data_IF_264109980452
#
_entry.id   IF_264109980452
#
_cell.length_a   1.000
_cell.length_b   1.000
_cell.length_c   1.000
_cell.angle_alpha   90.00
_cell.angle_beta   90.00
_cell.angle_gamma   90.00
#
_symmetry.space_group_name_H-M   'P 1'
#
loop_
_entity.id
_entity.type
_entity.pdbx_description
1 polymer ?
#
# COMPACT_ATOMS: atom_id res chain seq x y z
N UNK A 1 -12.91 8.78 12.65
CA UNK A 1 -11.80 8.97 12.53
C UNK A 1 -10.37 8.01 12.48
N UNK A 2 -9.74 7.81 11.24
CA UNK A 2 -8.49 6.77 11.48
C UNK A 2 -7.86 7.46 11.93
N UNK A 3 -6.93 6.66 12.93
CA UNK A 3 -5.83 6.43 13.96
C UNK A 3 -4.42 6.42 13.19
N UNK A 4 -3.98 5.91 12.64
CA UNK A 4 -2.24 5.03 12.68
C UNK A 4 -1.50 5.81 12.04
N UNK A 5 -1.42 7.54 11.57
CA UNK A 5 -1.16 8.62 11.89
C UNK A 5 -0.90 9.28 13.54
N UNK A 6 -1.93 9.01 13.95
CA UNK A 6 -1.47 10.10 15.20
C UNK A 6 -0.05 9.28 16.23
N UNK A 7 0.59 10.06 16.07
CA UNK A 7 1.88 9.78 17.22
C UNK A 7 1.59 10.18 18.22
N UNK A 8 2.44 10.12 19.66
CA UNK A 8 2.67 9.86 20.97
C UNK A 8 1.99 11.72 21.54
N UNK A 9 2.77 12.32 20.49
CA UNK A 9 2.78 14.17 20.90
C UNK A 9 2.08 14.23 19.89
N UNK A 10 0.96 13.67 19.18
CA UNK A 10 0.80 14.23 17.95
C UNK A 10 1.05 13.88 16.33
N UNK A 11 1.84 15.25 15.71
CA UNK A 11 1.96 15.01 14.24
C UNK A 11 3.53 14.04 14.29
N UNK A 12 3.85 13.19 13.36
CA UNK A 12 5.45 12.46 13.54
C UNK A 12 5.94 13.11 11.86
N UNK A 13 7.12 13.17 12.26
CA UNK A 13 7.73 14.26 10.87
C UNK A 13 8.40 13.47 10.43
N UNK A 14 9.25 13.22 9.56
CA UNK A 14 10.36 12.61 9.22
C UNK A 14 11.41 13.09 8.37
N UNK A 15 12.47 12.79 7.80
CA UNK A 15 13.61 13.63 6.42
C UNK A 15 12.87 13.80 5.88
N UNK A 16 11.96 13.01 4.89
CA UNK A 16 10.86 13.11 3.84
C UNK A 16 9.90 13.90 3.73
N UNK A 17 9.29 14.17 5.51
CA UNK A 17 8.02 14.96 5.41
C UNK A 17 8.46 15.97 6.87
N UNK A 18 8.83 16.67 6.81
CA UNK A 18 9.82 17.44 7.74
C UNK A 18 8.28 18.39 8.57
N UNK A 19 7.62 18.65 8.01
CA UNK A 19 6.26 19.17 8.21
C UNK A 19 5.27 18.38 9.31
N UNK A 20 5.06 17.10 7.88
CA UNK A 20 4.47 16.01 9.02
C UNK A 20 2.85 16.67 8.92
N UNK A 21 1.94 15.58 8.97
CA UNK A 21 0.27 15.88 9.19
C UNK A 21 -0.13 14.57 10.15
N UNK A 22 -1.23 14.84 10.64
CA UNK A 22 -1.88 13.99 11.29
C UNK A 22 -3.16 12.77 9.80
N UNK A 23 -2.76 12.95 9.30
CA UNK A 23 -3.40 11.90 8.40
C UNK A 23 -4.47 11.81 8.83
N UNK A 24 -5.39 12.79 8.44
CA UNK A 24 -7.31 12.67 9.08
C UNK A 24 -7.09 11.66 10.40
N UNK A 25 -6.11 11.33 11.01
CA UNK A 25 -6.13 10.61 12.52
C UNK A 25 -5.98 11.99 13.83
N UNK A 26 -6.84 11.33 14.48
CA UNK A 26 -7.17 12.29 15.90
C UNK A 26 -6.29 11.52 16.71
N UNK A 27 -6.65 10.27 17.57
CA UNK A 27 -6.44 9.40 18.68
C UNK A 27 -5.74 7.82 17.60
N UNK A 28 -4.85 7.53 18.20
CA UNK A 28 -4.38 6.11 17.48
C UNK A 28 -4.69 4.84 17.62
N UNK A 29 -6.25 4.80 17.03
CA UNK A 29 -7.49 3.43 17.47
C UNK A 29 -6.56 2.28 17.60
N UNK A 30 -6.05 1.63 16.81
CA UNK A 30 -5.10 0.76 16.78
C UNK A 30 -4.32 0.05 17.35
N UNK A 31 -3.19 1.12 18.30
CA UNK A 31 -2.53 1.46 19.52
C UNK A 31 -3.30 1.14 20.84
N UNK A 32 -3.62 2.21 20.81
CA UNK A 32 -5.21 2.32 22.29
C UNK A 32 -5.89 0.91 22.42
N UNK A 33 -6.14 0.21 20.81
CA UNK A 33 -6.64 -0.90 21.49
C UNK A 33 -6.00 -2.55 22.02
N UNK A 34 -4.44 -2.17 21.28
CA UNK A 34 -3.86 -3.17 21.52
C UNK A 34 -2.83 -3.17 22.95
N UNK A 35 -2.81 -1.92 23.10
CA UNK A 35 -2.41 -1.32 24.80
C UNK A 35 -3.15 -2.06 26.03
N UNK A 36 -4.57 -1.31 25.32
CA UNK A 36 -6.01 -1.75 26.18
C UNK A 36 -5.71 -3.37 26.54
N UNK A 37 -5.86 -4.14 25.43
CA UNK A 37 -5.91 -5.40 25.43
C UNK A 37 -5.02 -6.32 26.21
N UNK A 38 -3.70 -6.29 26.08
CA UNK A 38 -2.55 -6.64 27.04
C UNK A 38 -2.83 -5.54 28.15
N UNK A 39 -3.06 -4.85 28.91
CA UNK A 39 -3.23 -3.77 30.15
C UNK A 39 -4.62 -4.71 30.94
N UNK A 40 -5.74 -4.70 30.46
CA UNK A 40 -7.10 -5.46 30.83
C UNK A 40 -6.86 -7.01 30.75
N UNK A 41 -6.61 -7.22 30.19
CA UNK A 41 -6.28 -9.31 29.51
C UNK A 41 -5.38 -9.80 29.88
N UNK A 42 -3.98 -9.20 30.61
CA UNK A 42 -3.05 -9.82 30.72
C UNK A 42 -3.13 -10.71 31.99
N UNK A 43 -3.98 -11.29 32.35
CA UNK A 43 -4.62 -12.27 33.39
C UNK A 43 -5.04 -13.76 32.90
N UNK A 44 -5.49 -13.07 31.58
CA UNK A 44 -6.23 -14.06 30.32
C UNK A 44 -5.40 -14.64 29.41
N UNK A 45 -3.95 -14.49 29.72
CA UNK A 45 -3.19 -14.68 28.57
C UNK A 45 -2.89 -13.63 27.72
N UNK A 46 -3.39 -12.86 27.24
CA UNK A 46 -2.85 -11.34 26.24
C UNK A 46 -1.64 -10.77 26.83
N UNK A 47 -0.52 -11.40 26.44
CA UNK A 47 0.65 -10.67 26.49
C UNK A 47 1.37 -9.96 25.36
N UNK A 48 1.73 -11.19 23.96
CA UNK A 48 2.19 -10.71 23.00
C UNK A 48 1.09 -9.97 22.37
N UNK A 49 1.55 -8.76 21.54
CA UNK A 49 0.35 -8.41 20.63
C UNK A 49 0.94 -7.79 19.60
N UNK A 50 0.28 -8.34 18.58
CA UNK A 50 1.05 -8.05 16.70
C UNK A 50 -0.08 -6.90 16.25
N UNK A 51 0.61 -5.64 15.49
CA UNK A 51 -0.52 -4.87 14.78
C UNK A 51 0.35 -4.98 13.59
N UNK A 52 -0.58 -5.32 12.55
CA UNK A 52 -0.26 -5.35 11.10
C UNK A 52 -1.15 -4.08 10.44
N UNK A 53 -0.44 -3.16 9.68
CA UNK A 53 -0.92 -2.19 8.53
C UNK A 53 -1.01 -2.73 7.23
N UNK A 54 -1.90 -2.46 6.50
CA UNK A 54 -2.24 -2.81 5.34
C UNK A 54 -2.96 -1.35 4.58
N UNK A 55 -2.90 -0.16 5.31
CA UNK A 55 -2.93 0.82 4.63
C UNK A 55 -1.92 1.18 3.69
N UNK A 56 -2.41 1.99 2.69
CA UNK A 56 -1.48 2.36 1.89
C UNK A 56 -0.49 3.21 1.99
N UNK A 57 -0.69 4.08 3.25
CA UNK A 57 0.52 5.46 4.07
C UNK A 57 0.79 4.65 5.43
N UNK A 58 1.79 4.86 5.10
CA UNK A 58 2.75 4.43 6.64
C UNK A 58 2.00 5.05 7.82
N UNK A 59 1.99 4.05 8.52
CA UNK A 59 1.47 4.20 10.14
C UNK A 59 2.54 4.89 10.99
N UNK A 60 2.71 5.74 10.68
CA UNK A 60 3.57 6.13 11.75
C UNK A 60 3.75 6.63 12.48
N UNK A 61 2.65 7.03 12.97
CA UNK A 61 1.72 7.22 14.89
C UNK A 61 2.08 5.88 15.37
N UNK A 62 1.45 4.74 14.92
CA UNK A 62 1.89 3.61 15.48
C UNK A 62 2.88 3.06 15.47
N UNK A 63 4.04 3.60 14.76
CA UNK A 63 5.45 2.83 14.73
C UNK A 63 5.86 3.95 16.19
N UNK A 64 5.62 5.33 15.85
CA UNK A 64 6.29 6.26 16.63
C UNK A 64 5.84 5.86 18.20
N UNK A 65 4.84 5.70 18.52
CA UNK A 65 4.08 4.65 19.75
C UNK A 65 4.89 3.40 20.12
N UNK A 66 4.86 2.64 19.15
CA UNK A 66 5.66 1.54 19.54
C UNK A 66 7.11 1.73 19.64
N UNK A 67 7.81 2.98 19.12
CA UNK A 67 9.41 3.20 19.42
C UNK A 67 9.60 3.80 20.92
N UNK A 68 8.41 4.37 21.54
CA UNK A 68 8.46 5.14 22.81
C UNK A 68 8.28 3.73 24.33
N UNK A 69 8.30 2.49 23.84
CA UNK A 69 7.85 1.57 24.36
C UNK A 69 9.63 0.87 25.18
N UNK A 70 10.79 1.86 24.80
CA UNK A 70 12.36 1.73 25.03
C UNK A 70 12.66 2.92 25.69
N UNK A 71 12.99 3.01 26.99
CA UNK A 71 13.70 3.86 27.16
C UNK A 71 14.23 4.68 26.24
N UNK A 72 13.91 6.05 26.53
CA UNK A 72 15.27 6.86 25.63
C UNK A 72 15.52 8.04 25.89
N UNK A 73 16.35 9.31 25.55
CA UNK A 73 16.66 10.63 25.94
C UNK A 73 16.10 11.07 24.46
N UNK A 74 14.81 12.09 24.52
CA UNK A 74 15.00 12.80 23.48
C UNK A 74 15.52 14.07 24.18
N UNK A 75 16.67 14.55 22.56
CA UNK A 75 17.36 15.85 22.39
C UNK A 75 16.81 16.80 21.59
N UNK A 76 16.08 18.14 22.06
CA UNK A 76 15.54 19.43 20.98
C UNK A 76 16.47 20.39 21.60
N UNK A 77 16.96 20.95 20.11
CA UNK A 77 17.51 22.13 20.11
C UNK A 77 16.84 23.38 20.39
N UNK A 78 17.01 24.19 21.42
CA UNK A 78 16.74 25.42 21.83
C UNK A 78 17.03 26.76 21.35
N UNK A 79 16.62 27.20 20.26
CA UNK A 79 17.20 28.47 20.24
C UNK A 79 16.40 29.60 20.26
N UNK A 80 16.91 30.78 20.97
CA UNK A 80 16.27 32.12 21.08
C UNK A 80 17.30 33.28 20.47
N UNK A 81 16.39 34.23 20.14
CA UNK A 81 17.66 35.59 19.98
C UNK A 81 18.69 36.06 20.44
N UNK A 82 19.02 34.99 22.06
CA UNK A 82 19.40 35.93 22.42
C UNK A 82 20.46 34.24 23.24
N UNK A 83 20.08 33.02 23.06
CA UNK A 83 20.94 31.89 23.50
C UNK A 83 20.54 30.73 22.49
N UNK A 84 21.36 29.48 22.65
CA UNK A 84 20.92 28.13 21.84
C UNK A 84 21.32 27.45 23.08
N UNK A 85 20.67 26.02 23.03
CA UNK A 85 20.60 25.46 23.85
C UNK A 85 20.63 23.99 23.76
N UNK A 86 20.41 23.05 24.72
CA UNK A 86 19.80 21.50 24.22
C UNK A 86 18.62 21.43 25.39
N UNK A 87 17.85 20.79 25.09
CA UNK A 87 17.29 19.98 26.36
C UNK A 87 17.07 18.53 25.78
N UNK A 88 17.62 17.58 27.10
CA UNK A 88 17.48 16.34 27.15
C UNK A 88 16.09 15.68 27.96
N UNK A 89 15.13 15.08 27.38
CA UNK A 89 14.12 15.07 27.93
C UNK A 89 14.05 13.33 28.34
N UNK A 90 14.15 12.18 29.01
CA UNK A 90 13.89 10.88 29.48
C UNK A 90 12.38 10.88 28.37
N UNK A 91 12.64 9.67 28.23
CA UNK A 91 11.33 8.91 27.53
C UNK A 91 10.79 7.58 27.54
N UNK A 92 9.93 6.91 28.08
CA UNK A 92 9.30 6.07 28.21
C UNK A 92 7.80 5.54 28.76
N UNK A 93 7.73 5.33 27.84
CA UNK A 93 6.13 4.61 27.83
C UNK A 93 5.68 3.27 27.71
N UNK A 94 5.68 2.90 28.66
CA UNK A 94 5.75 1.50 28.73
C UNK A 94 4.06 1.26 28.66
N UNK A 95 3.34 0.08 28.04
CA UNK A 95 1.63 -0.18 28.17
C UNK A 95 1.65 -1.25 29.13
N UNK A 96 2.55 -2.18 29.53
CA UNK A 96 2.26 -2.94 30.80
C UNK A 96 3.64 -2.97 31.53
N UNK A 97 4.41 -3.65 30.85
CA UNK A 97 6.07 -3.68 31.74
C UNK A 97 7.59 -3.20 30.94
N UNK A 98 8.48 -3.59 32.05
CA UNK A 98 9.69 -3.81 31.04
C UNK A 98 9.88 -4.89 29.45
N UNK A 99 9.20 -5.85 29.72
CA UNK A 99 8.88 -6.93 28.45
C UNK A 99 8.40 -6.26 27.43
N UNK A 100 7.56 -5.01 27.05
CA UNK A 100 6.92 -4.64 25.92
C UNK A 100 8.09 -4.19 24.93
N UNK A 101 8.89 -3.76 25.03
CA UNK A 101 10.30 -4.14 23.63
C UNK A 101 10.12 -5.96 23.09
N UNK A 102 9.43 -6.64 23.73
CA UNK A 102 9.64 -8.30 23.25
C UNK A 102 7.89 -8.68 22.86
N UNK A 103 7.02 -7.87 23.24
CA UNK A 103 5.49 -8.50 23.76
C UNK A 103 5.25 -7.59 22.77
N UNK A 104 5.63 -5.97 22.09
CA UNK A 104 5.25 -5.49 20.74
C UNK A 104 5.10 -5.93 19.86
N UNK A 105 4.92 -6.45 18.63
CA UNK A 105 5.15 -6.69 17.11
C UNK A 105 4.29 -5.70 16.76
N UNK A 106 4.71 -4.80 15.21
CA UNK A 106 4.44 -3.73 14.78
C UNK A 106 4.87 -3.90 12.79
N UNK A 107 3.58 -4.17 12.04
CA UNK A 107 4.22 -4.23 10.52
C UNK A 107 3.33 -3.22 9.79
N UNK A 108 3.78 -2.87 8.99
CA UNK A 108 3.13 -1.97 8.05
C UNK A 108 3.68 -2.46 6.30
N UNK A 109 2.96 -2.31 5.80
CA UNK A 109 3.59 -2.35 3.90
C UNK A 109 2.73 -1.00 3.66
N UNK A 110 3.34 -0.07 3.07
CA UNK A 110 3.25 1.38 2.66
C UNK A 110 3.40 2.06 1.09
N UNK A 111 3.16 2.40 0.44
CA UNK A 111 4.51 3.40 -1.01
C UNK A 111 5.40 4.31 -0.10
N UNK A 112 6.51 4.31 -0.47
CA UNK A 112 7.49 4.52 -0.69
C UNK A 112 8.25 5.32 -1.82
N UNK A 113 8.34 6.47 -2.04
CA UNK A 113 9.20 7.76 -2.76
C UNK A 113 8.30 8.32 -3.53
N UNK A 114 8.51 9.20 -4.02
CA UNK A 114 7.97 10.22 -4.88
C UNK A 114 6.35 10.02 -5.55
N UNK A 115 5.83 11.12 -5.48
CA UNK A 115 4.62 11.03 -5.61
C UNK A 115 4.12 10.95 -7.25
N UNK A 116 5.13 11.32 -7.85
CA UNK A 116 5.27 11.32 -8.96
C UNK A 116 6.85 11.07 -9.92
N UNK A 117 6.62 10.00 -10.87
CA UNK A 117 7.73 8.99 -11.31
C UNK A 117 9.00 10.32 -11.78
N UNK A 118 8.32 11.32 -12.90
CA UNK A 118 9.20 12.51 -13.07
C UNK A 118 10.30 12.90 -11.79
N UNK A 119 10.30 13.05 -11.18
CA UNK A 119 10.54 13.33 -9.60
C UNK A 119 11.69 12.27 -9.22
N UNK A 120 11.17 10.97 -9.70
CA UNK A 120 11.90 10.32 -9.21
C UNK A 120 13.22 9.73 -10.48
N UNK A 121 13.41 10.58 -11.35
CA UNK A 121 14.17 10.06 -11.93
C UNK A 121 15.09 10.84 -12.32
N UNK A 122 15.33 11.78 -12.24
CA UNK A 122 15.56 13.24 -12.24
C UNK A 122 16.14 13.91 -10.47
N UNK A 123 16.36 12.93 -9.27
CA UNK A 123 17.05 12.57 -8.12
C UNK A 123 16.96 14.01 -7.20
N UNK A 124 15.41 14.62 -8.08
CA UNK A 124 15.19 16.11 -6.70
C UNK A 124 13.55 15.71 -6.10
N UNK A 125 13.67 14.90 -5.17
CA UNK A 125 12.16 14.97 -4.70
C UNK A 125 11.59 15.76 -4.02
N UNK A 126 12.01 16.58 -3.62
CA UNK A 126 11.96 17.77 -3.32
C UNK A 126 11.35 18.81 -3.65
N UNK A 127 10.96 18.94 -5.51
CA UNK A 127 10.17 19.23 -6.55
C UNK A 127 8.79 18.70 -6.57
N UNK A 128 8.88 17.17 -6.18
CA UNK A 128 7.80 16.32 -6.78
C UNK A 128 7.25 15.99 -5.73
N UNK A 129 7.17 16.16 -4.57
CA UNK A 129 6.59 15.95 -3.35
C UNK A 129 6.87 14.34 -2.99
N UNK A 130 6.84 13.96 -1.91
CA UNK A 130 7.03 12.70 -0.97
C UNK A 130 5.64 11.96 -1.23
N UNK A 131 5.56 10.64 -1.21
CA UNK A 131 4.45 9.72 -0.98
C UNK A 131 4.54 9.69 0.49
N UNK A 132 2.84 10.39 0.85
CA UNK A 132 3.05 10.49 2.71
C UNK A 132 2.24 9.69 3.59
N UNK A 133 3.23 9.60 4.83
CA UNK A 133 4.09 9.83 5.39
C UNK A 133 5.10 8.65 4.81
N UNK A 134 6.63 8.73 4.56
CA UNK A 134 7.68 7.69 4.66
C UNK A 134 8.24 7.61 5.56
N UNK A 135 8.47 6.95 6.71
CA UNK A 135 9.33 6.73 7.80
C UNK A 135 10.31 5.84 7.66
N UNK A 136 10.35 5.24 6.16
CA UNK A 136 11.64 4.42 5.58
C UNK A 136 10.80 3.26 5.08
N UNK A 137 11.86 2.37 4.42
CA UNK A 137 11.61 0.98 3.75
C UNK A 137 12.93 -0.01 4.66
N UNK A 138 12.28 -1.07 5.11
CA UNK A 138 13.25 -1.78 5.73
C UNK A 138 14.28 -2.94 4.64
N UNK A 139 15.20 -2.84 4.63
CA UNK A 139 16.45 -3.33 3.85
C UNK A 139 16.13 -4.37 4.46
N UNK A 140 15.93 -5.42 3.28
CA UNK A 140 15.90 -6.79 3.58
C UNK A 140 17.24 -7.17 3.02
N UNK A 141 18.42 -6.79 3.35
CA UNK A 141 19.55 -7.73 2.51
C UNK A 141 19.51 -9.14 3.42
N UNK A 142 20.34 -9.80 2.43
CA UNK A 142 20.76 -11.16 2.44
C UNK A 142 21.16 -11.44 3.85
N UNK A 143 22.26 -10.28 4.12
CA UNK A 143 22.29 -10.76 6.04
C UNK A 143 21.27 -11.01 6.38
N UNK A 144 19.76 -10.30 6.58
CA UNK A 144 18.67 -10.52 6.91
C UNK A 144 18.25 -11.64 7.28
N UNK A 145 18.62 -12.29 5.91
CA UNK A 145 17.43 -13.69 5.15
C UNK A 145 18.17 -14.78 5.85
N UNK A 146 19.67 -14.13 5.58
CA UNK A 146 20.37 -16.02 5.90
C UNK A 146 21.95 -15.62 6.21
N UNK A 147 21.69 -15.06 7.54
CA UNK A 147 23.23 -14.74 8.33
C UNK A 147 24.29 -15.43 8.70
N UNK A 148 24.37 -16.71 8.31
CA UNK A 148 24.67 -17.77 7.95
C UNK A 148 25.88 -17.64 6.47
N UNK A 149 25.48 -17.22 5.67
CA UNK A 149 25.82 -17.35 4.35
C UNK A 149 27.02 -16.44 4.09
N UNK A 150 26.85 -14.93 4.44
CA UNK A 150 27.86 -14.12 4.87
C UNK A 150 29.43 -14.46 4.81
N UNK A 151 30.28 -14.77 3.62
CA UNK A 151 31.44 -14.84 4.09
C UNK A 151 31.89 -13.32 3.93
N UNK A 152 32.42 -12.82 4.75
CA UNK A 152 33.33 -11.38 4.65
C UNK A 152 31.65 -10.00 4.61
N UNK A 153 30.89 -9.80 5.51
CA UNK A 153 30.24 -8.58 5.83
C UNK A 153 31.17 -7.36 5.68
N UNK A 154 30.76 -6.97 4.53
CA UNK A 154 31.07 -4.88 4.74
C UNK A 154 30.81 -4.21 5.82
N UNK A 155 31.13 -3.06 6.01
CA UNK A 155 30.82 -2.59 7.14
C UNK A 155 28.88 -2.36 7.35
N UNK A 156 28.46 -2.15 6.14
CA UNK A 156 26.98 -1.62 5.77
C UNK A 156 26.29 -3.02 5.99
N UNK A 157 26.31 -4.49 5.78
CA UNK A 157 25.80 -5.53 5.99
C UNK A 157 26.57 -5.75 7.34
N UNK A 158 27.49 -5.47 8.20
CA UNK A 158 27.89 -6.36 9.34
C UNK A 158 27.04 -4.96 10.12
N UNK A 159 26.69 -3.68 9.86
CA UNK A 159 25.43 -3.21 11.16
C UNK A 159 24.57 -3.21 10.50
N UNK A 160 23.95 -3.88 9.72
CA UNK A 160 22.45 -4.55 9.06
C UNK A 160 22.00 -6.10 9.91
N UNK A 161 23.10 -6.66 9.87
CA UNK A 161 23.00 -8.29 10.51
C UNK A 161 23.58 -8.04 11.87
N UNK A 162 23.57 -6.93 12.66
CA UNK A 162 23.78 -6.48 13.87
C UNK A 162 22.34 -6.17 14.68
N UNK A 163 21.40 -6.63 13.32
CA UNK A 163 19.84 -5.96 14.46
C UNK A 163 19.45 -7.24 15.30
N UNK A 164 20.47 -8.46 15.59
CA UNK A 164 19.76 -9.15 17.07
C UNK A 164 20.75 -9.35 18.05
N UNK A 165 22.21 -8.44 17.95
CA UNK A 165 22.94 -8.77 19.58
C UNK A 165 24.00 -7.43 19.42
N UNK A 166 23.33 -6.48 19.49
CA UNK A 166 24.14 -5.40 20.55
C UNK A 166 24.12 -4.11 20.62
N UNK A 167 23.88 -3.57 21.85
CA UNK A 167 23.79 -1.88 22.34
C UNK A 167 24.69 -1.02 21.94
N UNK A 168 24.26 0.54 21.64
CA UNK A 168 24.90 1.79 21.46
C UNK A 168 24.29 2.61 20.62
N UNK A 169 23.99 3.61 20.93
CA UNK A 169 23.44 4.98 20.62
C UNK A 169 22.15 5.02 19.52
N UNK A 170 22.48 3.65 18.57
CA UNK A 170 21.52 3.30 17.66
C UNK A 170 20.36 2.56 18.06
N UNK A 171 19.89 2.55 19.33
CA UNK A 171 18.98 1.68 19.74
C UNK A 171 17.73 2.17 19.30
N UNK A 172 17.37 3.04 18.58
CA UNK A 172 16.04 3.51 17.25
C UNK A 172 16.09 2.49 16.60
N UNK A 173 16.57 1.67 15.85
CA UNK A 173 16.71 0.42 14.63
C UNK A 173 16.28 -0.69 15.22
N UNK A 174 16.50 -1.10 16.34
CA UNK A 174 16.42 -2.53 16.42
C UNK A 174 15.68 -2.53 17.93
N UNK A 175 15.33 -2.04 18.78
CA UNK A 175 14.65 -2.00 20.15
C UNK A 175 13.22 -2.63 19.63
N UNK A 176 12.67 -2.32 18.55
CA UNK A 176 11.27 -2.96 18.84
C UNK A 176 10.96 -3.86 17.57
N UNK A 177 10.19 -5.00 17.50
CA UNK A 177 9.58 -5.62 16.47
C UNK A 177 8.95 -5.13 15.30
N UNK A 178 9.50 -4.14 14.55
CA UNK A 178 9.00 -3.25 14.06
C UNK A 178 9.73 -3.41 11.92
N UNK A 179 8.58 -3.85 11.22
CA UNK A 179 8.88 -4.18 10.04
C UNK A 179 8.26 -3.21 8.89
N UNK A 180 8.85 -2.64 8.56
CA UNK A 180 8.36 -1.63 7.28
C UNK A 180 8.85 -2.08 5.85
N UNK A 181 7.76 -1.93 5.41
CA UNK A 181 8.16 -2.68 3.90
C UNK A 181 7.57 -0.94 2.97
N UNK A 182 8.63 -0.39 2.83
CA UNK A 182 8.09 0.70 1.56
C UNK A 182 8.47 0.05 -0.02
N UNK A 183 7.05 0.24 -0.59
CA UNK A 183 6.98 -0.54 -2.18
C UNK A 183 6.72 0.74 -3.15
N UNK A 184 7.78 0.65 -3.73
CA UNK A 184 8.37 1.79 -4.85
C UNK A 184 7.02 2.04 -5.95
N UNK A 185 6.99 3.06 -6.43
CA UNK A 185 6.39 3.65 -7.24
C UNK A 185 6.36 3.17 -8.73
N UNK A 186 5.22 1.98 -9.17
CA UNK A 186 5.54 1.43 -10.59
C UNK A 186 6.04 2.20 -11.77
N UNK A 187 7.12 1.78 -12.06
CA UNK A 187 7.50 2.30 -13.89
C UNK A 187 7.21 1.99 -15.02
N UNK A 188 6.80 2.88 -15.79
CA UNK A 188 6.10 2.40 -17.37
C UNK A 188 6.26 1.07 -17.97
N UNK A 189 7.92 0.95 -17.89
CA UNK A 189 8.27 -0.61 -18.41
C UNK A 189 8.06 -1.78 -17.31
N UNK A 190 7.66 -1.82 -16.25
CA UNK A 190 7.22 -2.55 -15.31
C UNK A 190 6.01 -3.68 -16.03
N UNK A 191 5.99 -4.71 -15.21
CA UNK A 191 5.09 -5.66 -15.74
C UNK A 191 3.73 -5.58 -15.30
N UNK A 192 2.41 -5.15 -15.90
CA UNK A 192 1.49 -4.74 -14.87
C UNK A 192 1.12 -5.35 -13.93
N UNK A 193 0.69 -5.29 -12.76
CA UNK A 193 0.02 -6.24 -11.87
C UNK A 193 1.64 -6.43 -10.91
N UNK A 194 3.13 -6.64 -10.96
CA UNK A 194 3.60 -7.11 -10.64
C UNK A 194 4.01 -6.62 -9.30
N UNK A 195 3.54 -5.29 -8.96
CA UNK A 195 3.28 -4.41 -7.11
C UNK A 195 2.19 -5.04 -6.15
N UNK A 196 1.31 -6.19 -6.76
CA UNK A 196 -0.05 -6.72 -6.02
C UNK A 196 1.18 -7.91 -5.69
N UNK A 197 2.00 -8.75 -6.62
CA UNK A 197 2.62 -9.46 -6.49
C UNK A 197 4.16 -9.44 -5.26
N UNK A 198 4.58 -8.18 -5.66
CA UNK A 198 5.33 -7.78 -4.23
C UNK A 198 5.09 -7.24 -3.05
N UNK A 199 3.94 -6.74 -3.15
CA UNK A 199 3.09 -6.95 -2.00
C UNK A 199 3.06 -8.05 -1.19
N UNK A 200 2.55 -9.18 -2.20
CA UNK A 200 2.39 -10.32 -1.88
C UNK A 200 3.11 -11.20 -1.14
N UNK A 201 4.62 -11.11 -1.82
CA UNK A 201 5.53 -11.45 -1.49
C UNK A 201 6.04 -11.02 -0.07
N UNK A 202 5.71 -9.53 0.17
CA UNK A 202 6.32 -8.90 0.86
C UNK A 202 5.93 -9.57 2.61
N UNK A 203 4.42 -10.11 2.42
CA UNK A 203 3.68 -10.71 3.36
C UNK A 203 4.42 -12.50 3.62
N UNK A 204 4.50 -12.59 2.38
CA UNK A 204 4.75 -14.47 2.21
C UNK A 204 6.21 -14.51 2.78
N UNK A 205 7.15 -13.15 2.36
CA UNK A 205 8.62 -13.87 3.09
C UNK A 205 9.14 -12.84 4.14
N UNK A 206 8.58 -11.40 4.67
CA UNK A 206 9.07 -10.75 5.74
C UNK A 206 7.82 -10.71 6.81
N UNK A 207 7.01 -10.27 6.91
CA UNK A 207 6.06 -10.39 7.70
C UNK A 207 5.14 -10.89 8.02
N UNK A 208 4.59 -12.53 7.86
CA UNK A 208 4.47 -13.91 8.22
C UNK A 208 4.73 -14.46 8.92
N UNK A 209 6.09 -14.57 8.44
CA UNK A 209 7.11 -15.84 9.10
C UNK A 209 7.47 -15.04 10.29
N UNK A 210 7.65 -13.80 10.47
CA UNK A 210 7.94 -13.16 11.49
C UNK A 210 6.76 -13.42 12.50
N UNK A 211 5.85 -12.84 11.93
CA UNK A 211 4.48 -12.77 12.71
C UNK A 211 4.34 -14.60 13.48
N UNK A 212 4.55 -15.35 12.59
CA UNK A 212 4.30 -16.99 13.07
C UNK A 212 5.55 -17.15 14.01
N UNK A 213 6.58 -16.28 13.88
CA UNK A 213 7.76 -16.54 15.03
C UNK A 213 7.63 -15.51 16.47
N UNK A 214 6.86 -14.61 16.54
CA UNK A 214 6.55 -14.07 17.03
C UNK A 214 5.59 -14.62 18.25
N UNK A 215 5.06 -15.70 17.72
CA UNK A 215 4.10 -16.21 18.11
C UNK A 215 2.88 -15.32 19.30
N UNK A 216 1.96 -14.43 18.46
CA UNK A 216 1.04 -13.24 19.23
C UNK A 216 -0.24 -14.14 20.16
N UNK A 217 -0.56 -13.37 21.08
CA UNK A 217 -1.49 -13.50 22.26
C UNK A 217 -2.69 -13.21 21.14
N UNK A 218 -2.59 -12.11 20.54
CA UNK A 218 -3.64 -11.32 19.87
C UNK A 218 -3.56 -10.73 18.24
N UNK A 219 -3.90 -10.26 17.23
CA UNK A 219 -3.45 -9.74 16.23
C UNK A 219 -4.60 -9.11 16.03
N UNK A 220 -3.95 -6.84 15.75
CA UNK A 220 -4.55 -6.21 15.31
C UNK A 220 -4.64 -6.07 13.73
N UNK A 221 -5.48 -5.45 13.03
CA UNK A 221 -5.26 -5.38 11.49
C UNK A 221 -5.62 -3.65 11.41
N UNK A 222 -4.75 -2.76 10.91
CA UNK A 222 -4.87 -1.50 11.02
C UNK A 222 -5.32 -1.24 9.59
N UNK A 223 -6.59 -1.51 9.34
CA UNK A 223 -7.30 -1.96 7.75
C UNK A 223 -7.60 -0.37 6.99
N UNK A 224 -6.65 -0.35 6.05
CA UNK A 224 -6.76 0.73 5.13
C UNK A 224 -7.09 0.19 3.83
N UNK A 225 -8.26 1.06 3.28
CA UNK A 225 -8.69 0.10 1.49
C UNK A 225 -8.45 1.47 0.61
N UNK A 226 -7.32 2.15 0.94
CA UNK A 226 -6.84 3.11 0.10
C UNK A 226 -5.73 2.52 -1.12
N UNK A 227 -5.16 1.40 -1.01
CA UNK A 227 -4.13 0.60 -1.59
C UNK A 227 -4.95 0.57 -2.87
N UNK A 228 -6.36 0.57 -2.98
CA UNK A 228 -7.32 -0.28 -4.37
C UNK A 228 -7.11 0.59 -5.41
N UNK A 229 -6.96 0.13 -6.40
CA UNK A 229 -6.42 0.76 -7.67
C UNK A 229 -7.32 2.16 -8.16
N UNK A 230 -7.97 1.96 -7.51
CA UNK A 230 -9.42 2.72 -7.91
C UNK A 230 -9.70 4.12 -7.28
N UNK A 231 -8.92 4.37 -6.03
CA UNK A 231 -8.73 5.08 -5.09
C UNK A 231 -7.43 5.99 -5.57
N UNK A 232 -7.48 7.42 -5.52
CA UNK A 232 -6.77 8.35 -5.91
C UNK A 232 -5.50 8.39 -4.94
N UNK A 233 -6.14 8.65 -3.62
CA UNK A 233 -4.77 8.79 -2.64
C UNK A 233 -3.62 7.79 -2.47
N UNK A 234 -3.74 6.91 -3.08
CA UNK A 234 -2.48 6.06 -3.58
C UNK A 234 -1.36 6.60 -4.57
N UNK A 235 -1.90 7.52 -5.14
CA UNK A 235 -0.84 7.72 -6.54
C UNK A 235 -0.32 6.99 -6.94
N UNK A 236 -0.89 5.85 -7.41
CA UNK A 236 -0.60 5.11 -8.42
C UNK A 236 0.05 3.32 -7.37
N UNK A 237 0.76 4.08 -6.41
CA UNK A 237 1.30 2.51 -5.78
C UNK A 237 0.48 2.10 -5.11
N UNK A 238 1.23 0.39 -5.31
CA UNK A 238 0.74 -0.92 -4.75
C UNK A 238 -0.30 -1.35 -5.83
N UNK A 239 -1.71 -0.63 -6.00
CA UNK A 239 -2.53 -1.28 -6.93
C UNK A 239 -3.58 -2.50 -6.52
N UNK A 240 -3.67 -2.35 -5.37
CA UNK A 240 -4.78 -3.27 -4.95
C UNK A 240 -6.18 -3.41 -5.56
N UNK A 241 -5.90 -4.74 -5.37
CA UNK A 241 -7.71 -5.10 -5.59
C UNK A 241 -8.41 -6.42 -4.51
N UNK A 242 -10.06 -6.16 -4.37
CA UNK A 242 -10.63 -7.19 -3.74
C UNK A 242 -10.16 -8.39 -3.18
N UNK A 243 -9.52 -9.14 -4.24
CA UNK A 243 -8.83 -10.45 -4.36
C UNK A 243 -7.94 -10.47 -2.86
N UNK A 244 -6.79 -9.53 -3.37
CA UNK A 244 -5.61 -8.84 -2.73
C UNK A 244 -6.07 -8.85 -1.13
N UNK A 245 -7.15 -7.51 -0.63
CA UNK A 245 -7.53 -7.43 0.71
C UNK A 245 -7.86 -8.92 1.24
N UNK A 246 -8.90 -9.79 0.53
CA UNK A 246 -9.29 -11.03 0.88
C UNK A 246 -7.97 -12.12 1.60
N UNK A 247 -6.98 -12.00 0.62
CA UNK A 247 -5.92 -12.92 0.78
C UNK A 247 -5.14 -12.41 1.95
N UNK A 248 -4.40 -11.01 2.02
CA UNK A 248 -3.83 -10.43 3.17
C UNK A 248 -4.85 -10.84 4.41
N UNK A 249 -5.81 -11.09 4.68
CA UNK A 249 -6.67 -11.10 6.16
C UNK A 249 -7.05 -12.66 6.11
N UNK A 250 -6.72 -13.56 5.41
CA UNK A 250 -7.08 -14.68 4.83
C UNK A 250 -5.40 -15.50 5.59
N UNK A 251 -4.26 -14.76 5.08
CA UNK A 251 -3.26 -15.20 5.66
C UNK A 251 -2.78 -14.67 6.81
N UNK A 252 -3.26 -13.61 7.83
CA UNK A 252 -3.51 -13.34 8.97
C UNK A 252 -4.41 -13.77 10.34
N UNK A 253 -5.68 -14.71 9.20
CA UNK A 253 -6.63 -15.10 10.09
C UNK A 253 -5.64 -16.49 10.36
N UNK A 254 -4.76 -17.02 9.58
CA UNK A 254 -4.70 -18.39 9.33
C UNK A 254 -3.49 -18.54 10.39
N UNK A 255 -2.31 -17.03 10.59
CA UNK A 255 -1.44 -17.07 11.56
C UNK A 255 -1.96 -16.87 12.99
N UNK A 256 -3.35 -15.89 12.67
CA UNK A 256 -4.28 -15.80 14.58
C UNK A 256 -4.80 -17.23 14.89
N UNK A 257 -5.08 -18.13 14.05
CA UNK A 257 -5.56 -19.48 14.62
C UNK A 257 -4.07 -20.51 14.29
N UNK A 258 -3.43 -20.06 14.36
CA UNK A 258 -2.03 -20.63 14.98
C UNK A 258 -1.41 -20.46 16.26
N UNK A 259 -1.46 -18.91 16.13
CA UNK A 259 -0.79 -18.60 17.60
C UNK A 259 -2.21 -18.56 18.58
N UNK A 260 -3.07 -17.92 18.17
CA UNK A 260 -3.67 -16.98 19.39
C UNK A 260 -5.15 -17.62 19.55
N UNK A 261 -5.53 -18.91 18.69
CA UNK A 261 -7.20 -18.89 18.43
C UNK A 261 -7.81 -18.29 18.05
N UNK A 262 -7.67 -17.86 16.97
CA UNK A 262 -7.59 -17.16 16.07
C UNK A 262 -8.71 -15.70 16.77
N UNK A 263 -7.76 -15.48 17.96
CA UNK A 263 -8.06 -13.41 18.26
C UNK A 263 -7.27 -12.43 17.39
N UNK A 264 -8.24 -12.09 16.43
CA UNK A 264 -7.88 -11.39 15.33
C UNK A 264 -8.89 -9.93 15.59
N UNK A 265 -8.34 -8.75 15.49
CA UNK A 265 -9.43 -7.41 15.75
C UNK A 265 -8.85 -6.45 14.46
N UNK A 266 -9.52 -6.06 13.51
CA UNK A 266 -9.74 -5.25 12.53
C UNK A 266 -10.37 -3.99 13.19
N UNK A 267 -9.39 -2.59 12.72
CA UNK A 267 -9.89 -1.74 12.84
C UNK A 267 -9.60 -1.19 11.40
N UNK A 268 -10.82 -0.12 11.13
CA UNK A 268 -10.91 0.59 9.79
C UNK A 268 -10.19 1.70 9.88
N UNK A 269 -9.11 2.10 8.77
CA UNK A 269 -7.88 3.09 8.91
C UNK A 269 -8.79 4.07 7.37
N UNK A 270 -7.84 4.35 6.13
CA UNK A 270 -8.28 4.94 4.97
C UNK A 270 -8.87 4.30 3.98
N UNK A 271 -9.28 4.83 3.18
CA UNK A 271 -10.42 4.44 2.09
C UNK A 271 -11.26 5.17 1.34
N UNK A 272 -11.08 5.71 0.68
CA UNK A 272 -11.84 6.92 0.11
C UNK A 272 -12.39 7.41 -1.13
N UNK A 273 -12.20 6.23 -1.94
CA UNK A 273 -13.25 5.81 -3.11
C UNK A 273 -14.29 5.19 -2.38
N UNK A 274 -15.50 5.87 -1.98
CA UNK A 274 -16.71 5.45 -1.96
C UNK A 274 -17.72 5.82 -2.47
N UNK A 275 -17.24 5.65 -3.85
CA UNK A 275 -18.53 6.49 -5.46
C UNK A 275 -17.92 5.86 -6.51
N UNK A 276 -19.14 4.97 -7.19
CA UNK A 276 -18.07 4.47 -8.13
C UNK A 276 -19.46 3.13 -8.99
N UNK A 277 -20.07 3.03 -9.60
CA UNK A 277 -21.10 2.02 -10.30
C UNK A 277 -21.72 1.53 -9.68
N UNK A 278 -22.40 0.55 -9.16
CA UNK A 278 -24.09 0.15 -8.25
C UNK A 278 -22.75 0.06 -6.74
N UNK A 279 -21.93 -0.19 -6.87
CA UNK A 279 -21.08 -0.56 -5.52
C UNK A 279 -19.80 -0.06 -5.24
N UNK A 280 -19.06 0.49 -4.65
CA UNK A 280 -17.88 0.90 -4.70
C UNK A 280 -16.76 0.57 -4.62
N UNK A 281 -15.53 0.91 -5.05
CA UNK A 281 -14.46 -0.23 -4.96
C UNK A 281 -14.24 -0.10 -3.39
N UNK A 282 -14.51 1.30 -2.53
CA UNK A 282 -14.74 0.94 -0.93
C UNK A 282 -15.18 -0.17 -0.51
N UNK A 283 -16.40 0.08 -0.63
CA UNK A 283 -17.36 -1.15 -0.14
C UNK A 283 -17.03 -2.25 -0.64
N UNK A 284 -16.43 -2.61 -1.76
CA UNK A 284 -16.54 -4.09 -2.01
C UNK A 284 -15.03 -4.59 -1.44
N UNK A 285 -13.82 -3.85 -1.26
CA UNK A 285 -12.58 -4.10 -0.57
C UNK A 285 -13.42 -4.80 1.27
N UNK A 286 -14.07 -3.53 1.60
CA UNK A 286 -14.47 -4.11 2.65
C UNK A 286 -15.05 -5.59 3.28
N UNK A 287 -16.08 -5.79 1.81
CA UNK A 287 -16.46 -6.97 2.25
C UNK A 287 -15.78 -8.26 1.85
N UNK A 288 -14.80 -7.50 0.94
CA UNK A 288 -13.96 -8.76 0.91
C UNK A 288 -13.26 -9.37 1.93
N UNK A 289 -12.31 -8.34 2.82
CA UNK A 289 -12.46 -7.97 4.03
C UNK A 289 -12.72 -9.24 5.22
N UNK A 290 -14.15 -8.37 5.12
CA UNK A 290 -15.23 -8.99 6.14
C UNK A 290 -15.07 -10.52 5.94
N UNK A 291 -15.76 -10.64 5.11
CA UNK A 291 -15.99 -12.09 4.09
C UNK A 291 -14.67 -13.05 4.86
N UNK A 292 -13.20 -12.82 4.68
CA UNK A 292 -12.26 -13.83 4.91
C UNK A 292 -11.92 -13.43 6.43
N UNK A 293 -12.72 -12.41 7.38
CA UNK A 293 -12.30 -12.77 8.61
C UNK A 293 -13.40 -13.57 9.23
N UNK A 294 -14.81 -13.73 8.43
CA UNK A 294 -16.13 -14.82 8.95
C UNK A 294 -15.41 -16.13 8.37
N UNK A 295 -15.10 -16.55 7.32
CA UNK A 295 -15.00 -17.53 6.82
C UNK A 295 -13.60 -18.54 7.15
N UNK A 296 -12.75 -17.54 7.29
CA UNK A 296 -11.42 -18.17 8.20
C UNK A 296 -11.28 -18.16 9.57
N UNK A 297 -12.26 -17.33 10.39
CA UNK A 297 -12.65 -17.93 11.79
C UNK A 297 -13.70 -19.15 11.52
N UNK A 298 -14.25 -19.44 10.78
CA UNK A 298 -14.89 -20.92 10.66
C UNK A 298 -13.83 -21.38 10.30
N UNK A 299 -13.22 -21.80 9.47
CA UNK A 299 -12.71 -23.05 8.87
C UNK A 299 -11.13 -23.21 9.89
N UNK A 300 -10.90 -22.18 10.66
CA UNK A 300 -9.80 -22.32 11.37
C UNK A 300 -8.57 -23.25 10.36
N UNK A 301 -8.39 -22.89 9.50
CA UNK A 301 -7.32 -23.43 8.81
C UNK A 301 -5.80 -22.68 9.20
N UNK A 302 -5.17 -23.31 9.64
CA UNK A 302 -3.60 -23.22 10.01
C UNK A 302 -3.00 -22.58 9.12
N UNK A 303 -1.93 -21.46 9.49
CA UNK A 303 -1.06 -21.10 8.66
C UNK A 303 0.37 -22.47 8.54
N UNK A 304 0.59 -22.46 6.68
CA UNK A 304 2.08 -23.47 6.66
C UNK A 304 3.03 -22.40 5.77
N UNK A 305 4.09 -22.39 6.61
CA UNK A 305 5.37 -21.78 5.92
C UNK A 305 5.20 -22.14 4.40
N UNK A 306 5.62 -23.37 4.38
CA UNK A 306 5.35 -23.86 2.86
C UNK A 306 4.78 -23.89 1.55
N UNK A 307 3.91 -23.49 2.17
CA UNK A 307 2.53 -22.67 0.81
C UNK A 307 2.88 -21.76 0.48
N UNK A 308 3.53 -20.42 1.21
CA UNK A 308 3.86 -19.77 0.56
C UNK A 308 4.99 -19.44 -0.58
N UNK A 309 5.83 -20.27 -0.47
CA UNK A 309 6.89 -20.31 -1.38
C UNK A 309 6.76 -20.55 -2.79
N UNK A 310 5.41 -21.74 -2.75
CA UNK A 310 4.97 -22.09 -3.82
C UNK A 310 4.12 -21.42 -4.58
N UNK A 311 3.36 -20.25 -3.72
CA UNK A 311 2.25 -19.33 -3.83
C UNK A 311 2.86 -18.04 -4.46
N UNK A 312 4.22 -17.82 -3.87
CA UNK A 312 4.66 -16.95 -4.90
C UNK A 312 5.37 -16.99 -5.62
N UNK A 313 5.77 -18.41 -5.75
CA UNK A 313 6.40 -18.95 -7.73
C UNK A 313 5.72 -18.96 -8.12
N UNK A 314 4.30 -19.17 -8.43
CA UNK A 314 3.14 -19.85 -8.95
C UNK A 314 2.64 -17.87 -9.26
N UNK A 315 2.23 -17.19 -8.93
CA UNK A 315 1.90 -15.70 -9.01
C UNK A 315 2.86 -15.08 -9.50
N UNK A 316 4.15 -15.12 -9.20
CA UNK A 316 4.70 -14.27 -10.30
C UNK A 316 5.03 -15.30 -12.06
N UNK A 317 5.05 -16.16 -11.41
CA UNK A 317 5.11 -16.85 -13.40
C UNK A 317 3.50 -16.63 -14.18
N UNK A 318 2.52 -16.98 -13.09
CA UNK A 318 1.44 -16.33 -13.85
C UNK A 318 1.31 -14.91 -13.99
N UNK A 319 1.85 -14.07 -13.92
CA UNK A 319 1.53 -12.16 -13.97
C UNK A 319 2.46 -12.16 -15.26
N UNK A 320 3.81 -13.19 -15.54
CA UNK A 320 4.86 -13.02 -16.46
C UNK A 320 4.23 -13.83 -17.50
N UNK A 321 3.64 -14.72 -17.83
CA UNK A 321 3.04 -15.84 -18.68
C UNK A 321 1.54 -14.71 -19.53
N UNK A 322 0.82 -13.82 -18.16
CA UNK A 322 -0.11 -12.93 -18.91
C UNK A 322 0.35 -11.96 -19.54
N UNK A 323 1.77 -11.07 -19.13
CA UNK A 323 2.01 -10.15 -20.01
C UNK A 323 2.90 -10.71 -21.16
N UNK A 324 3.54 -11.44 -21.60
CA UNK A 324 3.48 -12.28 -22.63
C UNK A 324 2.91 -12.82 -23.48
N UNK A 325 2.03 -13.26 -23.37
CA UNK A 325 0.99 -13.60 -23.88
C UNK A 325 0.17 -11.79 -24.88
N UNK A 326 0.00 -11.30 -24.00
CA UNK A 326 -0.45 -9.81 -23.86
C UNK A 326 0.31 -9.48 -24.63
N UNK A 327 1.50 -8.81 -24.93
CA UNK A 327 2.80 -8.64 -25.69
C UNK A 327 2.68 -9.52 -27.15
N UNK A 328 2.60 -10.59 -27.08
CA UNK A 328 2.44 -11.68 -28.58
C UNK A 328 0.89 -10.83 -29.42
N UNK A 329 -0.18 -10.93 -28.51
CA UNK A 329 -0.97 -9.72 -28.66
C UNK A 329 -0.80 -8.93 -29.50
N UNK A 330 0.05 -8.13 -28.90
CA UNK A 330 -0.07 -6.87 -29.82
C UNK A 330 1.27 -6.83 -30.53
N UNK A 331 2.02 -7.52 -30.83
CA UNK A 331 2.82 -7.85 -31.90
C UNK A 331 2.08 -8.04 -33.34
N UNK A 332 1.27 -9.15 -32.82
CA UNK A 332 0.20 -9.84 -33.46
C UNK A 332 -0.47 -8.40 -34.71
N UNK A 333 -1.20 -7.71 -33.75
CA UNK A 333 -1.90 -6.61 -34.05
C UNK A 333 -1.09 -5.23 -34.75
N UNK A 334 0.30 -5.31 -34.70
CA UNK A 334 1.01 -4.18 -34.92
C UNK A 334 0.75 -4.42 -36.56
N UNK A 335 0.45 -3.34 -37.16
CA UNK A 335 0.34 -3.28 -38.69
C UNK A 335 1.91 -3.61 -39.09
N UNK A 336 1.87 -4.37 -40.46
CA UNK A 336 3.29 -4.51 -41.39
C UNK A 336 3.73 -3.19 -41.17
N UNK A 337 4.65 -2.72 -40.91
CA UNK A 337 5.64 -1.36 -41.48
C UNK A 337 5.50 -1.52 -43.21
N UNK A 338 4.98 -0.80 -43.66
CA UNK A 338 4.67 -0.22 -44.88
C UNK A 338 5.91 0.40 -45.31
N UNK A 339 6.55 0.00 -45.72
CA UNK A 339 8.37 0.48 -46.02
C UNK A 339 7.78 1.99 -46.98
N UNK A 340 6.32 2.26 -47.55
CA UNK A 340 6.17 3.44 -47.50
C UNK A 340 6.32 4.56 -47.02
N UNK A 341 5.76 4.14 -45.50
CA UNK A 341 6.14 5.39 -44.57
C UNK A 341 7.35 6.30 -44.57
N UNK A 342 8.77 5.26 -44.37
CA UNK A 342 10.12 5.82 -44.42
C UNK A 342 10.52 6.30 -45.41
N UNK A 343 9.51 5.84 -46.57
CA UNK A 343 10.45 6.40 -47.60
C UNK A 343 9.31 8.05 -47.95
N UNK A 344 8.08 8.07 -47.60
CA UNK A 344 7.64 9.59 -47.37
C UNK A 344 8.54 10.15 -46.59
N UNK A 345 9.06 9.78 -45.40
CA UNK A 345 9.67 10.78 -44.27
C UNK A 345 11.29 10.85 -45.21
N UNK A 346 11.96 10.08 -45.86
CA UNK A 346 13.02 10.22 -46.43
C UNK A 346 13.06 11.07 -48.04
N UNK A 347 11.61 11.15 -48.89
CA UNK A 347 11.74 11.73 -49.77
C UNK A 347 11.74 13.36 -48.94
N UNK A 348 10.54 13.52 -47.97
CA UNK A 348 10.58 15.30 -47.66
C UNK A 348 11.34 16.01 -47.07
N UNK A 349 13.11 14.83 -46.46
CA UNK A 349 13.97 15.48 -46.68
C UNK A 349 14.78 15.90 -47.69
N UNK A 350 14.33 15.40 -48.95
CA UNK A 350 15.62 15.91 -49.79
C UNK A 350 14.91 16.79 -50.77
N UNK A 351 13.32 17.13 -50.35
CA UNK A 351 13.21 18.32 -51.01
C UNK A 351 13.55 19.92 -50.08
N UNK A 352 14.19 20.06 -48.87
CA UNK A 352 14.91 20.89 -48.86
C UNK A 352 16.10 21.06 -49.03
N UNK A 353 16.81 21.18 -50.11
CA UNK A 353 17.84 21.99 -50.24
C UNK A 353 17.88 23.15 -51.26
N UNK A 354 17.68 24.17 -50.87
CA UNK A 354 17.66 25.82 -52.13
C UNK A 354 18.47 26.38 -50.97
N UNK A 355 19.62 27.71 -51.50
CA UNK A 355 20.55 28.07 -50.90
C UNK A 355 19.81 28.97 -50.40
N UNK A 356 20.76 29.60 -49.62
CA UNK A 356 19.60 31.68 -48.76
C UNK A 356 20.74 32.76 -50.12
N UNK A 357 19.15 33.47 -51.04
CA UNK A 357 19.77 34.23 -51.33
C UNK A 357 19.26 35.86 -50.53
N UNK A 358 20.94 36.45 -50.38
CA UNK A 358 20.89 37.75 -49.75
C UNK A 358 20.30 38.52 -51.02
N UNK A 359 19.26 39.57 -50.50
CA UNK A 359 19.47 40.59 -51.42
C UNK A 359 18.34 41.70 -50.18
N UNK A 360 18.58 43.23 -50.30
CA UNK A 360 18.53 44.22 -49.34
C UNK A 360 17.31 45.55 -49.66
N UNK A 361 16.31 45.97 -48.69
CA UNK A 361 16.15 47.00 -48.55
C UNK A 361 15.11 47.87 -49.40
N UNK A 362 14.07 48.10 -48.90
CA UNK A 362 12.89 49.36 -49.62
C UNK A 362 11.84 49.55 -48.50
N UNK A 363 12.02 50.39 -47.71
CA UNK A 363 11.01 51.10 -46.62
C UNK A 363 9.88 52.11 -47.44
N UNK A 364 8.71 52.01 -46.34
CA UNK A 364 8.26 52.86 -46.57
C UNK A 364 6.99 52.59 -44.99
N UNK A 365 7.19 54.11 -44.14
CA UNK A 365 6.50 53.89 -43.09
C UNK A 365 4.98 54.86 -43.23
N UNK A 366 4.56 55.19 -41.82
CA UNK A 366 3.16 55.66 -41.77
C UNK A 366 2.09 54.57 -41.66
N UNK A 367 1.46 54.31 -40.57
CA UNK A 367 1.10 55.54 -39.61
C UNK A 367 -0.04 54.71 -38.20
N UNK A 368 0.04 55.49 -37.05
CA UNK A 368 -1.30 55.18 -36.16
C UNK A 368 -2.88 54.95 -36.30
N UNK A 369 -3.60 54.45 -36.16
CA UNK A 369 -4.72 54.49 -35.19
C UNK A 369 -5.43 53.18 -34.40
N UNK A 370 -6.09 54.10 -33.17
CA UNK A 370 -6.62 53.44 -32.34
C UNK A 370 -8.20 53.66 -32.94
N UNK A 371 -8.59 52.16 -31.88
CA UNK A 371 -10.45 52.47 -31.68
C UNK A 371 -11.09 51.71 -32.67
N UNK A 372 -11.63 50.13 -32.16
CA UNK A 372 -12.75 49.59 -31.37
C UNK A 372 -13.62 49.28 -32.29
N UNK A 373 -14.18 47.98 -31.55
CA UNK A 373 -15.42 48.28 -30.90
C UNK A 373 -15.54 46.18 -30.99
N UNK A 374 -16.34 46.34 -29.48
CA UNK A 374 -17.28 45.32 -28.89
C UNK A 374 -17.86 44.12 -30.05
N UNK A 375 -18.05 42.98 -29.46
CA UNK A 375 -19.12 41.69 -29.62
C UNK A 375 -18.51 40.86 -28.85
N UNK A 376 -19.26 39.98 -27.99
CA UNK A 376 -20.21 39.73 -27.37
C UNK A 376 -19.92 39.00 -25.74
N UNK A 377 -20.64 39.50 -24.73
CA UNK A 377 -21.55 38.62 -23.79
C UNK A 377 -21.03 37.01 -23.60
N UNK A 378 -20.42 36.59 -22.33
CA UNK A 378 -20.82 36.60 -20.68
C UNK A 378 -22.51 36.34 -20.89
N UNK A 379 -23.30 35.38 -20.95
CA UNK A 379 -24.73 34.75 -19.96
C UNK A 379 -23.96 33.74 -19.01
N UNK A 380 -24.11 34.15 -17.93
CA UNK A 380 -24.85 33.44 -16.17
C UNK A 380 -25.87 33.04 -16.37
N UNK A 381 -26.25 32.32 -15.72
CA UNK A 381 -27.95 31.89 -15.11
C UNK A 381 -28.41 30.80 -15.65
N UNK A 382 -29.16 30.00 -15.47
CA UNK A 382 -30.00 29.66 -14.02
C UNK A 382 -30.28 28.35 -13.58
N UNK A 383 -30.34 28.38 -12.42
CA UNK A 383 -31.06 27.30 -11.68
C UNK A 383 -32.56 27.47 -11.55
N UNK A 384 -32.54 25.98 -12.42
CA UNK A 384 -34.36 25.70 -12.15
C UNK A 384 -34.59 23.79 -11.93
N UNK A 385 -34.78 24.12 -10.59
CA UNK A 385 -35.47 22.91 -9.75
C UNK A 385 -36.18 22.20 -10.79
N UNK A 386 -36.35 20.94 -10.46
CA UNK A 386 -37.76 20.23 -10.92
C UNK A 386 -37.88 18.71 -9.79
N UNK A 387 -39.25 19.13 -9.31
CA UNK A 387 -39.80 18.35 -8.39
C UNK A 387 -40.01 16.91 -9.20
N UNK A 388 -40.02 15.59 -8.65
CA UNK A 388 -40.40 14.53 -8.95
C UNK A 388 -41.60 14.42 -8.31
N UNK A 389 -42.93 13.88 -9.16
CA UNK A 389 -44.15 13.75 -8.06
C UNK A 389 -44.11 12.63 -7.16
N UNK A 390 -44.67 12.75 -6.30
CA UNK A 390 -45.37 11.74 -5.41
C UNK A 390 -46.25 10.79 -6.14
N UNK A 391 -46.39 9.18 -6.50
CA UNK A 391 -47.43 8.43 -6.43
C UNK A 391 -47.50 7.25 -5.13
N UNK A 392 -47.59 7.60 -3.98
CA UNK A 392 -48.91 6.50 -3.68
C UNK A 392 -49.52 5.74 -4.08
N UNK A 393 -49.73 4.83 -3.84
CA UNK A 393 -51.17 3.24 -4.42
C UNK A 393 -50.98 2.30 -3.14
N UNK A 394 -51.65 2.23 -2.27
CA UNK A 394 -51.61 0.96 -1.36
C UNK A 394 -52.66 0.09 -2.36
N UNK A 395 -52.64 -0.98 -2.31
CA UNK A 395 -53.84 -2.19 -2.04
C UNK A 395 -53.99 -3.15 -2.72
N UNK A 396 -53.91 -4.35 -1.88
CA UNK A 396 -54.70 -5.59 -2.34
C UNK A 396 -53.50 -6.88 -2.59
N UNK A 397 -53.68 -7.38 -1.60
CA UNK A 397 -53.46 -8.80 -1.21
C UNK A 397 -54.28 -9.85 -2.07
N UNK A 398 -53.12 -10.86 -2.85
CA UNK A 398 -54.03 -12.24 -3.08
C UNK A 398 -52.57 -13.38 -2.57
N UNK A 399 -53.38 -13.88 -1.84
CA UNK A 399 -52.62 -15.71 -1.73
C UNK A 399 -52.68 -16.30 -3.18
N UNK A 400 -51.82 -16.59 -3.19
CA UNK A 400 -51.57 -18.25 -3.92
C UNK A 400 -50.30 -19.40 -3.40
N UNK A 401 -50.49 -20.31 -2.66
CA UNK A 401 -49.85 -21.53 -2.18
C UNK A 401 -49.62 -22.45 -3.42
N UNK A 402 -48.65 -22.64 -3.78
CA UNK A 402 -48.25 -23.97 -4.26
C UNK A 402 -46.67 -24.21 -3.94
N UNK A 403 -46.50 -25.30 -3.56
CA UNK A 403 -45.75 -25.81 -2.70
C UNK A 403 -44.54 -26.26 -3.75
N UNK A 404 -43.01 -26.70 -3.48
CA UNK A 404 -42.00 -27.04 -4.55
C UNK A 404 -40.52 -27.01 -4.00
N UNK A 405 -40.50 -27.88 -2.83
CA UNK A 405 -39.31 -28.20 -2.50
C UNK A 405 -37.67 -27.25 -2.64
N UNK A 406 -37.40 -26.76 -1.30
CA UNK A 406 -35.90 -25.82 -1.06
C UNK A 406 -35.06 -26.90 -1.75
N UNK A 407 -34.32 -26.21 -2.60
CA UNK A 407 -33.15 -26.81 -2.92
C UNK A 407 -31.76 -25.75 -2.63
N UNK A 408 -31.06 -25.70 -1.67
CA UNK A 408 -29.91 -25.04 -0.82
C UNK A 408 -29.26 -24.78 -1.88
N UNK A 409 -29.12 -23.46 -2.49
CA UNK A 409 -28.35 -22.56 -3.19
C UNK A 409 -27.09 -23.45 -2.78
N UNK A 410 -26.41 -23.99 -4.02
CA UNK A 410 -24.89 -24.27 -4.15
C UNK A 410 -23.89 -23.42 -3.97
N UNK A 411 -23.64 -23.27 -2.14
CA UNK A 411 -22.26 -22.66 -1.38
C UNK A 411 -21.09 -23.19 -2.59
N UNK A 412 -20.40 -22.43 -3.22
CA UNK A 412 -18.98 -23.01 -3.75
C UNK A 412 -18.37 -23.06 -2.25
N UNK A 413 -18.24 -23.73 -2.00
CA UNK A 413 -16.80 -24.45 -1.00
C UNK A 413 -15.55 -23.97 -1.87
N UNK A 414 -14.95 -23.21 -2.15
CA UNK A 414 -13.84 -23.14 -2.28
C UNK A 414 -12.67 -24.07 -1.57
N UNK A 415 -12.64 -25.05 -2.81
CA UNK A 415 -11.30 -26.38 -2.63
C UNK A 415 -9.95 -25.61 -2.29
N UNK A 416 -9.28 -26.20 -0.62
CA UNK A 416 -8.16 -25.92 -0.88
C UNK A 416 -7.38 -26.08 -2.17
N UNK A 417 -6.90 -24.93 -2.49
CA UNK A 417 -5.94 -25.02 -4.08
C UNK A 417 -4.60 -25.66 -3.83
N UNK A 418 -3.99 -26.75 -3.97
CA UNK A 418 -3.00 -27.19 -3.61
C UNK A 418 -1.98 -26.21 -5.17
N UNK A 419 -1.18 -24.84 -4.57
CA UNK A 419 -0.47 -24.50 -5.26
C UNK A 419 0.81 -25.35 -5.90
N UNK A 420 1.28 -26.65 -5.66
CA UNK A 420 2.70 -27.48 -5.29
C UNK A 420 1.82 -28.10 -6.92
N UNK A 421 0.78 -28.76 -6.50
CA UNK A 421 0.18 -29.60 -7.49
C UNK A 421 -0.21 -28.84 -8.73
N UNK A 422 -0.63 -27.78 -8.54
CA UNK A 422 -0.80 -27.12 -10.26
C UNK A 422 0.52 -26.42 -10.53
N UNK A 423 1.70 -26.43 -9.86
CA UNK A 423 2.75 -25.83 -10.15
C UNK A 423 3.44 -27.12 -10.59
N UNK A 424 3.40 -28.30 -10.37
CA UNK A 424 3.52 -29.40 -10.85
C UNK A 424 2.74 -29.95 -12.42
N UNK A 425 1.74 -29.30 -12.19
CA UNK A 425 0.50 -29.92 -13.38
C UNK A 425 1.37 -28.87 -14.71
N UNK A 426 1.35 -27.18 -14.21
CA UNK A 426 2.06 -26.76 -15.21
C UNK A 426 3.56 -26.65 -15.56
N UNK A 427 4.27 -27.23 -15.04
CA UNK A 427 5.65 -28.40 -15.70
C UNK A 427 5.00 -29.43 -16.35
N UNK A 428 4.40 -30.39 -15.87
CA UNK A 428 3.92 -31.49 -16.59
C UNK A 428 3.11 -31.67 -18.01
N UNK A 429 2.15 -30.16 -18.12
CA UNK A 429 1.59 -30.18 -19.00
C UNK A 429 2.94 -29.31 -20.41
N UNK A 430 4.06 -29.37 -20.26
CA UNK A 430 4.56 -28.91 -21.43
C UNK A 430 4.86 -28.15 -22.31
N UNK A 431 4.96 -27.13 -22.31
CA UNK A 431 5.24 -26.01 -23.31
C UNK A 431 6.35 -26.55 -24.22
N UNK A 432 5.83 -26.98 -25.32
CA UNK A 432 6.88 -27.26 -26.06
C UNK A 432 6.82 -26.03 -26.95
N UNK A 433 8.15 -25.84 -27.38
CA UNK A 433 8.83 -24.93 -28.18
C UNK A 433 8.56 -23.61 -28.49
#
# INVERSE_FOLDING_TARGET
>A
PPGHHAGPRGIVTCANDPDGSHGFCLLNNVAIGAAYARSMYRNEGIRRVAIIDFDVHHGNGTEEIVRQLVPNVERAAIRTPFASGMIQTPTYRPWLDENDIHDVFFASTHGYGPRDLRFADHLNPAQGGWFYPASGKTRTTDAILSPSNIEHPNLTDFLHSQTWTRMGEDNRSNCCKIINIGLDLPRPHDVPGMQRVELRDSYRKNILPHLLDFDPDMIFISAGFDAHKKDTMNFGYVGMVEDDYEWVTEQLVKVANSCCNGRIISVLEGGYKIHGGIISPFARSVASHVRALVDGGSSRELYDKQDGEWESQFERHMVEDKERRRQMKMERLRPPHTDTEARRYHHARQAHHLPPSVETRGQRARSDSHAEMDDLMNESLDIQQHQYPHHNAHVGTKENQSDEEDEPSRKRRRNHVDYKELYEQMKKEGFSG
#
